data_IF_557619712438
#
_entry.id   IF_557619712438
#
_cell.length_a   1.000
_cell.length_b   1.000
_cell.length_c   1.000
_cell.angle_alpha   90.00
_cell.angle_beta   90.00
_cell.angle_gamma   90.00
#
_symmetry.space_group_name_H-M   'P 1'
#
loop_
_entity.id
_entity.type
_entity.pdbx_description
1 polymer ?
#
# COMPACT_ATOMS: atom_id res chain seq x y z
N UNK A 1 -47.64 51.87 16.63
CA UNK A 1 -46.94 52.71 15.83
C UNK A 1 -45.67 53.50 16.15
N UNK A 2 -44.68 53.90 15.28
CA UNK A 2 -43.28 53.37 14.68
C UNK A 2 -42.31 53.99 15.54
N UNK A 3 -41.01 53.64 15.01
CA UNK A 3 -40.48 53.77 13.87
C UNK A 3 -38.81 53.39 13.63
N UNK A 4 -38.75 52.71 12.53
CA UNK A 4 -37.04 52.22 12.51
C UNK A 4 -36.38 53.29 11.90
N UNK A 5 -35.15 53.25 12.26
CA UNK A 5 -34.04 53.87 11.51
C UNK A 5 -32.53 53.33 11.47
N UNK A 6 -32.06 51.95 11.43
CA UNK A 6 -31.06 51.97 9.55
C UNK A 6 -30.02 52.72 9.48
N UNK A 7 -29.24 51.71 9.28
CA UNK A 7 -27.63 51.83 8.70
C UNK A 7 -26.70 53.00 9.16
N UNK A 8 -25.23 53.14 8.47
CA UNK A 8 -25.13 52.02 7.52
C UNK A 8 -23.76 51.43 8.18
N UNK A 9 -23.41 49.99 7.11
CA UNK A 9 -22.39 49.42 6.77
C UNK A 9 -21.00 49.77 7.25
N UNK A 10 -20.15 49.08 7.47
CA UNK A 10 -18.38 49.15 7.12
C UNK A 10 -17.96 47.51 7.23
N UNK A 11 -18.31 47.01 6.00
CA UNK A 11 -17.52 46.14 5.28
C UNK A 11 -15.84 46.09 5.33
N UNK A 12 -15.28 45.36 6.01
CA UNK A 12 -14.05 45.10 5.76
C UNK A 12 -13.91 43.82 6.11
N UNK A 13 -13.79 43.04 5.00
CA UNK A 13 -13.02 42.26 4.13
C UNK A 13 -11.97 41.75 4.52
N UNK A 14 -11.72 40.81 5.49
CA UNK A 14 -10.38 40.09 5.62
C UNK A 14 -9.92 38.59 5.42
N UNK A 15 -10.41 38.37 4.04
CA UNK A 15 -9.82 36.82 3.91
C UNK A 15 -8.48 36.65 4.05
N UNK A 16 -8.10 36.35 5.21
CA UNK A 16 -7.08 36.18 5.86
C UNK A 16 -6.91 34.19 5.59
N UNK A 17 -6.71 34.24 3.98
CA UNK A 17 -6.52 32.88 3.54
C UNK A 17 -5.15 32.16 4.27
N UNK A 18 -5.05 31.32 5.26
CA UNK A 18 -4.55 30.41 6.26
C UNK A 18 -4.08 29.27 5.02
N UNK A 19 -2.83 29.48 4.40
CA UNK A 19 -2.37 28.35 3.43
C UNK A 19 -2.82 27.36 3.98
N UNK A 20 -3.26 26.05 3.41
CA UNK A 20 -3.46 25.13 3.96
C UNK A 20 -1.92 24.85 3.49
N UNK A 21 -0.79 24.55 3.88
CA UNK A 21 0.43 23.70 4.30
C UNK A 21 -0.14 22.24 3.87
N UNK A 22 -0.36 22.34 2.45
CA UNK A 22 -0.67 20.69 2.10
C UNK A 22 1.31 20.40 2.08
N UNK A 23 1.63 19.78 2.67
CA UNK A 23 2.82 19.08 2.58
C UNK A 23 2.34 17.65 1.50
N UNK A 24 2.31 18.10 0.31
CA UNK A 24 1.91 17.12 -0.89
C UNK A 24 2.68 16.28 -0.28
N UNK A 25 2.18 15.50 -0.09
CA UNK A 25 2.82 13.55 -0.82
C UNK A 25 3.36 13.87 -1.95
N UNK A 26 4.28 14.15 -2.42
CA UNK A 26 5.05 13.77 -3.42
C UNK A 26 4.60 11.89 -4.05
N UNK A 27 4.92 11.67 -4.90
CA UNK A 27 4.70 10.48 -5.07
C UNK A 27 5.94 9.80 -4.51
N UNK A 28 5.55 9.05 -4.26
CA UNK A 28 6.66 7.72 -3.18
C UNK A 28 7.90 7.76 -4.46
N UNK A 29 8.97 8.68 -4.57
CA UNK A 29 9.96 8.74 -5.33
C UNK A 29 10.50 7.02 -5.23
N UNK A 30 10.26 5.80 -6.44
CA UNK A 30 11.06 4.76 -6.47
C UNK A 30 12.31 5.16 -6.58
N UNK A 31 12.86 4.20 -6.42
CA UNK A 31 14.61 4.48 -6.23
C UNK A 31 14.86 4.73 -7.86
N UNK A 32 15.19 5.68 -8.03
CA UNK A 32 15.86 6.54 -10.06
C UNK A 32 17.11 5.14 -9.76
N UNK A 33 16.58 4.48 -11.15
CA UNK A 33 17.30 3.64 -11.37
C UNK A 33 18.92 4.18 -11.32
N UNK A 34 19.07 5.05 -11.75
CA UNK A 34 20.92 5.61 -11.26
C UNK A 34 21.11 5.47 -9.93
N UNK A 35 20.23 5.17 -9.07
CA UNK A 35 20.90 5.50 -7.70
C UNK A 35 21.16 4.20 -7.38
N UNK A 36 20.06 3.27 -7.79
CA UNK A 36 20.74 1.71 -7.53
C UNK A 36 21.94 1.80 -8.43
N UNK A 37 22.26 1.84 -9.12
CA UNK A 37 23.47 1.50 -9.88
C UNK A 37 24.86 2.15 -9.10
N UNK A 38 24.36 2.88 -7.80
CA UNK A 38 25.84 3.53 -7.03
C UNK A 38 25.77 2.79 -6.11
N UNK A 39 27.17 1.91 -5.42
CA UNK A 39 27.46 1.13 -4.25
C UNK A 39 26.65 1.85 -3.18
N UNK A 40 26.58 2.83 -3.09
CA UNK A 40 25.92 3.78 -2.01
C UNK A 40 24.28 3.65 -1.68
N UNK A 41 23.80 3.88 -3.48
CA UNK A 41 22.10 3.43 -3.63
C UNK A 41 21.69 1.97 -3.28
N UNK A 42 22.67 1.18 -3.55
CA UNK A 42 22.42 -0.09 -3.37
C UNK A 42 22.60 -0.72 -2.00
N UNK A 43 23.08 0.22 -0.59
CA UNK A 43 23.55 -0.49 0.21
C UNK A 43 22.30 0.53 0.91
N UNK A 44 22.25 1.53 0.63
CA UNK A 44 21.07 2.33 1.31
C UNK A 44 19.18 1.53 1.01
N UNK A 45 19.12 0.89 0.00
CA UNK A 45 17.90 0.48 -0.59
C UNK A 45 18.32 -1.26 0.52
N UNK A 46 19.33 -1.85 0.65
CA UNK A 46 19.06 -3.43 1.22
C UNK A 46 19.15 -2.62 2.51
N UNK A 47 19.68 -1.83 3.11
CA UNK A 47 19.30 -1.02 4.97
C UNK A 47 17.63 -1.26 4.75
N UNK A 48 17.15 -0.53 4.23
CA UNK A 48 15.70 -0.40 3.98
C UNK A 48 15.16 -1.28 3.65
N UNK A 49 15.16 -2.56 3.24
CA UNK A 49 14.59 -4.16 2.41
C UNK A 49 14.87 -4.45 4.13
N UNK A 50 15.89 -4.48 4.68
CA UNK A 50 15.73 -5.21 5.57
C UNK A 50 15.64 -4.44 7.20
N UNK A 51 15.39 -3.39 7.22
CA UNK A 51 14.14 -3.02 8.46
C UNK A 51 13.10 -3.38 7.99
N UNK A 52 12.68 -2.94 6.69
CA UNK A 52 11.11 -3.96 6.39
C UNK A 52 10.97 -4.92 7.06
N UNK A 53 12.02 -5.92 6.25
CA UNK A 53 11.43 -7.39 6.48
C UNK A 53 11.43 -7.32 8.19
N UNK A 54 12.05 -7.15 9.14
CA UNK A 54 12.45 -6.88 9.97
C UNK A 54 10.68 -6.25 10.84
N UNK A 55 10.06 -5.25 10.44
CA UNK A 55 9.06 -5.04 10.80
C UNK A 55 7.76 -5.85 10.43
N UNK A 56 8.02 -6.65 9.02
CA UNK A 56 6.71 -7.69 8.66
C UNK A 56 7.10 -8.57 10.05
N UNK A 57 7.76 -9.23 10.17
CA UNK A 57 8.13 -10.01 11.14
C UNK A 57 7.93 -9.89 12.59
N UNK A 58 8.17 -8.84 12.74
CA UNK A 58 7.68 -8.22 14.68
C UNK A 58 6.17 -7.83 14.48
N UNK A 59 5.43 -7.89 13.53
CA UNK A 59 4.08 -7.18 12.99
C UNK A 59 3.22 -8.49 12.70
N UNK A 60 3.81 -9.61 12.72
CA UNK A 60 3.13 -10.85 12.14
C UNK A 60 3.20 -11.78 13.44
N UNK A 61 4.47 -11.54 14.35
CA UNK A 61 4.54 -12.06 16.01
C UNK A 61 3.59 -11.66 16.32
N UNK A 62 3.34 -10.16 16.18
CA UNK A 62 2.20 -9.91 17.14
C UNK A 62 1.02 -9.92 17.10
N UNK A 63 0.84 -10.24 15.88
CA UNK A 63 -0.71 -10.81 15.62
C UNK A 63 -1.23 -12.15 15.86
N UNK A 64 0.27 -12.76 15.39
CA UNK A 64 0.14 -14.26 16.00
C UNK A 64 0.01 -14.39 17.68
N UNK A 65 0.37 -13.62 18.53
CA UNK A 65 0.25 -13.35 19.97
C UNK A 65 -1.45 -12.73 20.10
N UNK A 66 -1.55 -11.66 19.90
CA UNK A 66 -2.86 -10.99 20.05
C UNK A 66 -4.21 -11.45 19.43
N UNK A 67 -3.97 -12.05 18.26
CA UNK A 67 -5.19 -12.18 17.58
C UNK A 67 -6.43 -11.13 16.91
N UNK A 68 -5.53 -9.92 16.97
CA UNK A 68 -6.84 -8.90 17.29
C UNK A 68 -6.60 -8.46 15.68
N UNK A 69 -7.73 -7.35 15.49
CA UNK A 69 -7.81 -6.69 13.98
C UNK A 69 -6.84 -5.55 14.26
N UNK A 70 -6.55 -4.75 15.26
CA UNK A 70 -5.49 -3.77 15.60
C UNK A 70 -4.23 -4.48 14.84
N UNK A 71 -3.49 -5.40 15.73
CA UNK A 71 -2.35 -6.38 14.94
C UNK A 71 -2.61 -6.90 13.27
N UNK A 72 -3.93 -7.07 12.80
CA UNK A 72 -3.90 -7.72 11.70
C UNK A 72 -3.59 -6.71 10.60
N UNK A 73 -4.21 -5.21 10.82
CA UNK A 73 -4.16 -4.14 10.32
C UNK A 73 -2.51 -3.42 10.36
N UNK A 74 -1.77 -3.63 11.65
CA UNK A 74 -0.27 -3.56 11.63
C UNK A 74 0.20 -4.32 10.96
N UNK A 75 0.11 -5.63 10.91
CA UNK A 75 0.93 -6.64 9.83
C UNK A 75 0.55 -6.34 8.44
N UNK A 76 -1.12 -5.83 7.83
CA UNK A 76 -1.21 -5.59 6.74
C UNK A 76 -0.03 -4.23 6.16
N UNK A 77 0.07 -3.55 7.12
CA UNK A 77 0.62 -2.14 6.83
C UNK A 77 2.13 -2.26 6.50
N UNK A 78 2.79 -3.36 7.40
CA UNK A 78 3.84 -3.51 7.38
C UNK A 78 4.57 -4.28 6.16
N UNK A 79 3.25 -5.18 5.76
CA UNK A 79 3.52 -6.55 4.43
C UNK A 79 3.27 -5.52 3.06
N UNK A 80 2.35 -4.59 3.24
CA UNK A 80 1.91 -3.79 1.69
C UNK A 80 3.96 -2.91 2.10
N UNK A 81 4.00 -1.86 2.66
CA UNK A 81 5.19 -1.41 3.02
C UNK A 81 6.52 -2.31 2.45
N UNK A 82 6.81 -3.49 2.62
CA UNK A 82 7.67 -4.19 2.16
C UNK A 82 6.98 -4.42 0.85
N UNK A 83 6.05 -5.24 0.16
CA UNK A 83 6.01 -5.49 -1.18
C UNK A 83 5.91 -3.93 -1.91
N UNK A 84 5.48 -2.88 -1.79
CA UNK A 84 5.17 -1.61 -2.54
C UNK A 84 7.61 -1.34 -2.90
N UNK A 85 8.16 -1.62 -1.71
CA UNK A 85 9.62 -1.36 -1.74
C UNK A 85 9.92 -2.37 -2.81
N UNK A 86 9.95 -3.60 -2.96
CA UNK A 86 10.06 -4.67 -3.82
C UNK A 86 9.43 -4.09 -5.32
N UNK A 87 8.01 -3.51 -5.50
CA UNK A 87 7.47 -3.32 -6.51
C UNK A 87 8.34 -1.88 -7.18
N UNK A 88 8.84 -1.38 -6.56
CA UNK A 88 9.48 0.14 -6.45
C UNK A 88 10.79 -0.17 -7.22
N UNK A 89 12.04 -1.62 -6.95
CA UNK A 89 13.05 -2.17 -7.33
C UNK A 89 12.96 -2.85 -8.51
N UNK A 90 11.99 -3.68 -8.71
CA UNK A 90 11.28 -3.93 -9.73
C UNK A 90 10.96 -3.13 -11.47
N UNK A 91 10.52 -2.31 -11.02
CA UNK A 91 9.87 -1.48 -11.80
C UNK A 91 10.79 -0.60 -12.07
N UNK A 92 12.23 -0.24 -11.38
CA UNK A 92 13.27 0.53 -11.24
C UNK A 92 14.06 -0.48 -12.79
N UNK A 93 14.34 -1.85 -12.17
CA UNK A 93 15.16 -2.86 -13.13
C UNK A 93 14.36 -2.73 -14.80
N UNK A 94 13.15 -2.72 -14.72
CA UNK A 94 12.52 -2.58 -16.10
C UNK A 94 12.47 -1.80 -16.66
N UNK A 95 12.31 -0.46 -15.88
CA UNK A 95 12.79 1.47 -16.63
C UNK A 95 13.89 1.35 -17.18
N UNK A 96 14.71 0.49 -16.58
CA UNK A 96 16.73 0.69 -16.83
C UNK A 96 16.72 -0.31 -18.46
N UNK A 97 16.34 -0.82 -18.45
CA UNK A 97 16.40 -2.35 -19.17
C UNK A 97 17.50 -3.64 -18.95
N UNK A 98 17.27 -3.43 -17.43
CA UNK A 98 18.15 -4.40 -17.04
C UNK A 98 17.24 -5.66 -16.39
N UNK A 99 18.24 -6.76 -16.40
CA UNK A 99 17.62 -8.40 -16.00
C UNK A 99 17.43 -7.85 -14.53
N UNK A 100 16.36 -8.42 -13.86
CA UNK A 100 15.89 -8.59 -12.22
C UNK A 100 17.12 -9.38 -11.70
N UNK A 101 17.38 -9.26 -10.79
CA UNK A 101 18.10 -10.26 -9.49
C UNK A 101 17.20 -11.26 -9.65
N UNK A 102 18.08 -12.74 -9.95
CA UNK A 102 16.97 -13.70 -9.75
C UNK A 102 16.12 -14.20 -8.63
N UNK A 103 16.34 -13.20 -7.36
CA UNK A 103 15.65 -13.41 -6.17
C UNK A 103 14.30 -12.91 -6.26
N UNK A 104 14.41 -11.86 -7.16
CA UNK A 104 13.20 -10.06 -7.12
C UNK A 104 12.16 -11.21 -7.00
N UNK A 105 12.16 -12.01 -8.07
CA UNK A 105 10.61 -12.35 -8.71
C UNK A 105 10.32 -12.94 -7.34
N UNK A 106 10.48 -14.12 -7.46
CA UNK A 106 10.50 -15.21 -6.22
C UNK A 106 10.18 -14.42 -4.60
N UNK A 107 10.67 -13.30 -4.36
CA UNK A 107 10.52 -12.25 -2.99
C UNK A 107 9.33 -11.57 -3.58
N UNK A 108 9.01 -11.09 -4.44
CA UNK A 108 7.54 -10.36 -4.73
C UNK A 108 6.36 -11.32 -5.20
N UNK A 109 6.28 -12.68 -5.69
CA UNK A 109 5.85 -13.49 -4.87
C UNK A 109 5.25 -14.04 -3.59
N UNK A 110 6.19 -14.41 -2.81
CA UNK A 110 6.31 -14.47 -1.24
C UNK A 110 5.65 -13.44 -0.77
N UNK A 111 6.33 -12.18 -1.16
CA UNK A 111 5.31 -10.82 -0.47
C UNK A 111 3.88 -10.69 -0.38
N UNK A 112 3.66 -10.97 -1.62
CA UNK A 112 2.30 -11.23 -1.98
C UNK A 112 1.31 -12.00 -1.59
N UNK A 113 2.08 -13.15 -1.31
CA UNK A 113 1.33 -14.55 -0.92
C UNK A 113 0.56 -13.90 0.40
N UNK A 114 1.99 -13.41 1.67
CA UNK A 114 1.98 -12.65 2.64
C UNK A 114 0.41 -11.71 2.73
N UNK A 115 0.31 -10.87 1.85
CA UNK A 115 -0.59 -10.07 1.46
C UNK A 115 -1.60 -10.42 1.19
N UNK A 116 -2.27 -11.82 0.81
CA UNK A 116 -3.14 -12.57 0.49
C UNK A 116 -3.24 -13.11 1.75
N UNK A 117 -2.90 -13.87 2.67
CA UNK A 117 -3.09 -14.52 3.53
C UNK A 117 -3.54 -13.28 4.67
N UNK A 118 -3.43 -12.65 4.86
CA UNK A 118 -3.82 -10.99 5.41
C UNK A 118 -5.48 -10.85 4.91
N UNK A 119 -5.30 -10.43 3.86
CA UNK A 119 -7.03 -10.61 2.98
C UNK A 119 -8.01 -11.71 3.65
N UNK A 120 -7.51 -12.91 3.75
CA UNK A 120 -8.28 -14.19 3.89
C UNK A 120 -8.64 -13.89 5.18
N UNK A 121 -7.39 -13.53 6.18
CA UNK A 121 -7.95 -13.33 7.64
C UNK A 121 -8.59 -12.20 7.76
N UNK A 122 -8.60 -11.12 6.93
CA UNK A 122 -9.64 -9.80 7.16
C UNK A 122 -11.34 -10.39 7.32
N UNK A 123 -11.10 -11.24 6.19
CA UNK A 123 -13.02 -12.23 5.75
C UNK A 123 -12.64 -13.41 6.65
N UNK A 124 -12.18 -13.89 7.26
CA UNK A 124 -12.34 -14.55 8.26
C UNK A 124 -12.88 -14.08 9.69
N UNK A 125 -12.49 -12.77 9.80
CA UNK A 125 -13.10 -12.04 10.91
C UNK A 125 -14.24 -11.21 10.76
N UNK A 126 -14.92 -11.49 9.46
CA UNK A 126 -16.14 -10.84 9.34
C UNK A 126 -15.88 -9.38 8.74
N UNK A 127 -14.59 -9.18 7.99
CA UNK A 127 -14.15 -7.82 7.33
C UNK A 127 -14.03 -8.14 6.13
N UNK A 128 -15.44 -8.46 5.17
CA UNK A 128 -15.14 -9.17 4.19
C UNK A 128 -14.63 -8.08 2.71
N UNK A 129 -15.03 -6.51 3.03
CA UNK A 129 -14.76 -5.40 2.05
C UNK A 129 -13.33 -5.50 2.46
N UNK A 130 -12.70 -5.11 3.31
CA UNK A 130 -11.15 -5.50 3.57
C UNK A 130 -10.52 -6.16 3.13
N UNK A 131 -10.73 -7.20 2.34
CA UNK A 131 -10.32 -8.54 2.52
C UNK A 131 -10.20 -8.66 0.31
N UNK A 132 -11.85 -8.09 -0.05
CA UNK A 132 -11.60 -8.04 -1.01
C UNK A 132 -11.56 -6.76 -1.57
N UNK A 133 -11.06 -6.05 -0.73
CA UNK A 133 -10.12 -4.36 -1.14
C UNK A 133 -8.78 -5.01 -1.40
N UNK A 134 -7.76 -5.38 -0.86
CA UNK A 134 -6.59 -6.07 -0.78
C UNK A 134 -6.86 -6.70 -1.95
N UNK A 135 -7.41 -7.78 -2.27
CA UNK A 135 -7.51 -8.74 -3.47
C UNK A 135 -7.59 -7.94 -4.52
N UNK A 136 -8.51 -7.16 -4.64
CA UNK A 136 -8.65 -6.06 -5.77
C UNK A 136 -7.39 -5.56 -6.01
N UNK A 137 -6.58 -4.74 -4.88
CA UNK A 137 -5.55 -3.97 -4.93
C UNK A 137 -4.19 -4.97 -5.89
N UNK A 138 -4.11 -6.42 -5.62
CA UNK A 138 -3.22 -7.04 -6.05
C UNK A 138 -3.39 -7.18 -7.43
N UNK A 139 -4.48 -7.27 -7.90
CA UNK A 139 -5.45 -7.76 -9.35
C UNK A 139 -4.68 -6.34 -10.35
N UNK A 140 -4.90 -5.43 -9.57
CA UNK A 140 -4.66 -4.00 -10.25
C UNK A 140 -3.34 -3.78 -10.43
N UNK A 141 -2.64 -4.11 -9.38
CA UNK A 141 -1.19 -3.48 -9.08
C UNK A 141 -0.21 -4.93 -10.16
N UNK A 142 -0.40 -5.84 -10.23
CA UNK A 142 0.13 -6.64 -10.86
C UNK A 142 -0.47 -6.99 -12.44
N UNK A 143 -1.18 -6.28 -12.79
CA UNK A 143 -2.16 -6.98 -13.68
C UNK A 143 -0.73 -6.74 -15.49
N UNK A 144 0.12 -5.99 -14.95
CA UNK A 144 1.28 -5.63 -15.87
C UNK A 144 2.54 -6.68 -15.54
N UNK A 145 2.71 -7.52 -14.72
CA UNK A 145 3.40 -8.22 -14.39
C UNK A 145 3.11 -10.26 -14.88
N UNK A 146 3.44 -10.51 -16.45
CA UNK A 146 3.34 -11.95 -16.21
C UNK A 146 3.72 -12.87 -15.46
N UNK A 147 4.80 -12.98 -14.87
CA UNK A 147 5.53 -13.51 -14.16
C UNK A 147 5.01 -13.74 -12.57
N UNK A 148 3.97 -12.89 -12.17
CA UNK A 148 3.44 -13.25 -11.11
C UNK A 148 1.78 -13.70 -11.14
N UNK A 149 1.77 -14.52 -12.20
CA UNK A 149 0.39 -14.61 -12.77
C UNK A 149 -0.43 -15.90 -11.62
N UNK A 150 0.56 -16.72 -10.74
CA UNK A 150 0.20 -17.60 -9.37
C UNK A 150 -0.79 -16.39 -8.50
N UNK A 151 -0.12 -15.87 -8.02
CA UNK A 151 -0.35 -14.69 -7.34
C UNK A 151 -1.55 -13.80 -7.47
N UNK A 152 -1.60 -13.31 -8.57
CA UNK A 152 -2.69 -12.58 -9.33
C UNK A 152 -4.24 -13.77 -9.15
N UNK A 153 -3.84 -15.02 -9.36
CA UNK A 153 -5.11 -15.98 -9.40
C UNK A 153 -5.31 -16.16 -8.27
N UNK A 154 -4.88 -16.04 -7.26
CA UNK A 154 -5.03 -16.30 -5.92
C UNK A 154 -6.17 -15.13 -5.63
N UNK A 155 -5.72 -14.18 -5.87
CA UNK A 155 -6.44 -12.53 -5.95
C UNK A 155 -7.89 -12.82 -6.77
N UNK A 156 -7.77 -13.19 -8.10
CA UNK A 156 -8.96 -13.01 -8.81
C UNK A 156 -9.94 -14.27 -7.86
N UNK A 157 -9.10 -15.61 -7.14
CA UNK A 157 -10.17 -16.70 -6.52
C UNK A 157 -10.72 -16.01 -5.46
N UNK A 158 -10.43 -14.77 -4.78
CA UNK A 158 -10.45 -14.23 -3.32
C UNK A 158 -12.09 -13.57 -4.19
N UNK A 159 -11.55 -13.03 -5.18
CA UNK A 159 -12.59 -11.99 -5.45
C UNK A 159 -13.92 -12.77 -5.84
N UNK A 160 -13.77 -13.78 -6.51
CA UNK A 160 -14.96 -14.55 -7.11
C UNK A 160 -15.62 -15.16 -5.67
N UNK A 161 -15.19 -15.74 -5.35
CA UNK A 161 -15.51 -16.94 -4.10
C UNK A 161 -16.32 -15.99 -3.42
N UNK A 162 -16.37 -14.64 -2.94
CA UNK A 162 -17.15 -13.61 -2.03
C UNK A 162 -18.21 -12.52 -3.12
N UNK A 163 -17.81 -12.84 -4.29
CA UNK A 163 -18.97 -12.27 -5.31
C UNK A 163 -20.23 -13.38 -5.63
N UNK A 164 -19.81 -14.06 -5.37
CA UNK A 164 -20.77 -15.30 -5.65
C UNK A 164 -21.59 -15.46 -4.47
N UNK A 165 -21.28 -15.02 -3.75
CA UNK A 165 -21.77 -15.56 -1.65
C UNK A 165 -22.80 -14.03 -1.87
N UNK A 166 -23.34 -12.96 -2.74
CA UNK A 166 -23.61 -12.41 -2.56
C UNK A 166 -25.31 -12.35 -3.29
N UNK A 167 -25.35 -13.04 -4.25
CA UNK A 167 -26.22 -13.38 -5.57
C UNK A 167 -26.98 -14.28 -4.51
N UNK A 168 -27.00 -14.57 -3.15
CA UNK A 168 -28.10 -15.97 -3.06
C UNK A 168 -28.73 -15.18 -1.46
#
# INVERSE_FOLDING_TARGET
MPRRLRSPSGAILACALWGIAACSTGPMSGPHAERLRTPEGLAEWNQQELSLRGEVRATADQYGRAKSLDALQSYEKSVRAFLDHGFALYRAYRAARLDPPPDLIPSLEQRTAWLMDVAEEYIKLGSVAMGEGIAADVVHDYSDLPVLAPAQRRAEAVLMRYRYRQDY
#
